data_IF_658334355358
#
_entry.id   IF_658334355358
#
_cell.length_a   1.000
_cell.length_b   1.000
_cell.length_c   1.000
_cell.angle_alpha   90.00
_cell.angle_beta   90.00
_cell.angle_gamma   90.00
#
_symmetry.space_group_name_H-M   'P 1'
#
loop_
_entity.id
_entity.type
_entity.pdbx_description
1 polymer ?
#
# COMPACT_ATOMS: atom_id res chain seq x y z
N UNK A 1 -18.28 -57.36 -7.13
CA UNK A 1 -18.17 -55.98 -8.60
C UNK A 1 -19.65 -55.26 -8.09
N UNK A 2 -19.94 -54.05 -7.50
CA UNK A 2 -20.71 -52.98 -7.66
C UNK A 2 -20.59 -51.65 -7.17
N UNK A 3 -20.33 -50.67 -7.72
CA UNK A 3 -19.46 -50.03 -7.63
C UNK A 3 -20.79 -48.78 -6.80
N UNK A 4 -20.83 -48.54 -5.30
CA UNK A 4 -21.18 -47.12 -5.13
C UNK A 4 -21.08 -46.11 -5.12
N UNK A 5 -21.50 -45.29 -6.16
CA UNK A 5 -21.43 -44.14 -6.82
C UNK A 5 -21.52 -42.85 -5.44
N UNK A 6 -20.76 -42.39 -5.47
CA UNK A 6 -20.88 -40.83 -4.39
C UNK A 6 -21.40 -40.22 -5.35
N UNK A 7 -22.39 -39.46 -5.29
CA UNK A 7 -23.41 -38.59 -6.35
C UNK A 7 -22.44 -37.25 -5.16
N UNK A 8 -21.50 -36.56 -5.70
CA UNK A 8 -21.23 -35.25 -5.13
C UNK A 8 -22.27 -34.41 -6.27
N UNK A 9 -23.09 -33.69 -5.11
CA UNK A 9 -23.77 -33.11 -6.02
C UNK A 9 -23.21 -31.69 -5.76
N UNK A 10 -22.30 -31.10 -7.44
CA UNK A 10 -21.47 -29.56 -7.46
C UNK A 10 -22.51 -28.73 -7.34
N UNK A 11 -22.46 -28.04 -6.17
CA UNK A 11 -23.40 -26.82 -6.36
C UNK A 11 -22.32 -25.43 -7.03
N UNK A 12 -22.63 -25.46 -8.51
CA UNK A 12 -21.66 -24.50 -9.29
C UNK A 12 -22.87 -23.25 -8.82
N UNK A 13 -21.87 -22.72 -7.63
CA UNK A 13 -21.80 -20.76 -7.22
C UNK A 13 -21.31 -20.10 -8.78
N UNK A 14 -22.01 -19.96 -9.38
CA UNK A 14 -21.28 -18.67 -10.79
C UNK A 14 -21.31 -17.32 -9.82
N UNK A 15 -20.53 -17.36 -9.08
CA UNK A 15 -19.90 -15.58 -8.65
C UNK A 15 -19.62 -15.23 -10.08
N UNK A 16 -20.27 -14.45 -11.08
CA UNK A 16 -19.70 -13.21 -11.79
C UNK A 16 -20.04 -12.05 -11.17
N UNK A 17 -18.83 -11.84 -10.62
CA UNK A 17 -18.74 -10.78 -10.54
C UNK A 17 -17.32 -9.96 -10.53
N UNK A 18 -18.04 -9.71 -12.22
CA UNK A 18 -17.57 -8.81 -13.26
C UNK A 18 -17.04 -7.29 -12.51
N UNK A 19 -16.68 -6.89 -11.58
CA UNK A 19 -16.19 -5.86 -11.30
C UNK A 19 -15.99 -4.69 -12.77
N UNK A 20 -16.49 -3.53 -13.19
CA UNK A 20 -16.20 -2.74 -13.94
C UNK A 20 -14.71 -2.12 -13.60
N UNK A 21 -13.98 -1.87 -14.97
CA UNK A 21 -12.91 -1.56 -14.90
C UNK A 21 -12.81 0.26 -14.62
N UNK A 22 -12.13 0.84 -14.18
CA UNK A 22 -12.14 2.07 -13.36
C UNK A 22 -12.34 2.65 -14.50
N UNK A 23 -12.92 3.41 -15.13
CA UNK A 23 -12.70 4.55 -16.72
C UNK A 23 -12.34 5.48 -16.37
N UNK A 24 -10.92 5.50 -16.04
CA UNK A 24 -9.97 6.84 -16.17
C UNK A 24 -9.62 7.17 -17.63
N UNK A 25 -10.61 8.03 -18.16
CA UNK A 25 -11.00 8.56 -19.59
C UNK A 25 -11.82 8.95 -19.91
N UNK A 26 -12.19 10.51 -18.60
CA UNK A 26 -12.28 11.72 -18.83
C UNK A 26 -11.86 12.59 -18.83
N UNK A 27 -11.02 12.78 -19.88
CA UNK A 27 -10.49 13.82 -19.93
C UNK A 27 -10.99 15.23 -19.71
N UNK A 28 -11.07 16.42 -18.82
CA UNK A 28 -12.11 17.39 -19.11
C UNK A 28 -12.05 18.12 -20.45
N UNK A 29 -13.11 18.15 -21.12
CA UNK A 29 -13.34 18.44 -22.20
C UNK A 29 -13.36 20.20 -21.94
N UNK A 30 -12.57 20.87 -22.43
CA UNK A 30 -12.78 22.51 -22.35
C UNK A 30 -14.02 23.15 -21.15
N UNK A 31 -13.18 23.18 -19.85
CA UNK A 31 -13.89 23.97 -19.21
C UNK A 31 -13.38 25.29 -19.36
N UNK A 32 -14.13 26.22 -20.61
CA UNK A 32 -13.66 27.67 -20.89
C UNK A 32 -14.03 28.63 -19.45
N UNK A 33 -12.66 29.18 -18.80
CA UNK A 33 -13.03 29.27 -17.49
C UNK A 33 -14.10 30.89 -17.85
N UNK A 34 -15.11 30.64 -17.03
CA UNK A 34 -15.94 31.20 -16.70
C UNK A 34 -15.48 31.96 -15.87
N UNK A 35 -15.22 33.27 -15.56
CA UNK A 35 -14.54 34.30 -13.91
C UNK A 35 -15.45 34.25 -13.27
N UNK A 36 -15.51 33.54 -11.80
CA UNK A 36 -16.08 33.67 -11.00
C UNK A 36 -16.75 34.79 -10.61
N UNK A 37 -17.82 35.52 -10.84
CA UNK A 37 -18.28 37.26 -9.99
C UNK A 37 -18.97 36.13 -9.05
N UNK A 38 -18.70 35.76 -8.38
CA UNK A 38 -18.74 35.74 -6.45
C UNK A 38 -18.58 34.43 -5.50
N UNK A 39 -16.98 35.48 -4.97
CA UNK A 39 -16.79 34.15 -3.95
C UNK A 39 -18.06 33.49 -2.66
N UNK A 40 -18.33 32.62 -3.26
CA UNK A 40 -19.21 32.15 -1.77
C UNK A 40 -18.82 31.77 -0.78
N UNK A 41 -18.63 32.92 0.33
CA UNK A 41 -17.40 32.32 1.58
C UNK A 41 -18.79 31.01 2.38
N UNK A 42 -17.77 30.41 1.91
CA UNK A 42 -18.36 29.21 3.03
C UNK A 42 -18.02 28.98 4.60
N UNK A 43 -19.45 29.73 4.75
CA UNK A 43 -18.87 29.98 6.62
C UNK A 43 -19.84 28.77 7.68
N UNK A 44 -19.36 27.46 7.12
CA UNK A 44 -19.14 26.15 7.62
C UNK A 44 -17.73 25.92 8.77
N UNK A 45 -18.05 25.82 10.03
CA UNK A 45 -16.95 25.99 11.21
C UNK A 45 -16.22 24.33 10.60
N UNK A 46 -15.27 23.79 10.16
CA UNK A 46 -14.80 22.91 9.88
C UNK A 46 -14.34 22.53 11.15
N UNK A 47 -15.22 21.21 11.34
CA UNK A 47 -15.14 20.03 12.85
C UNK A 47 -13.77 19.79 12.24
N UNK A 48 -12.28 20.07 12.96
CA UNK A 48 -11.05 19.36 12.79
C UNK A 48 -11.24 18.43 13.81
N UNK A 49 -11.16 17.16 13.78
CA UNK A 49 -11.00 16.26 14.35
C UNK A 49 -9.55 16.88 15.32
N UNK A 50 -9.65 16.63 16.92
CA UNK A 50 -8.69 16.66 17.79
C UNK A 50 -7.28 16.21 16.83
N UNK A 51 -6.50 17.11 16.82
CA UNK A 51 -4.99 16.61 16.54
C UNK A 51 -4.00 16.59 17.52
N UNK A 52 -3.56 15.40 17.36
CA UNK A 52 -2.24 15.33 18.21
C UNK A 52 -0.93 15.14 17.80
N UNK A 53 0.15 16.02 18.70
CA UNK A 53 1.94 15.28 17.81
C UNK A 53 2.10 14.54 19.22
N UNK A 54 2.44 13.76 19.03
CA UNK A 54 3.27 12.64 19.95
C UNK A 54 4.61 13.67 20.38
N UNK A 55 4.91 13.24 21.75
CA UNK A 55 6.16 13.53 22.35
C UNK A 55 7.29 12.52 22.19
N UNK A 56 7.96 12.34 21.21
CA UNK A 56 8.73 11.09 20.81
C UNK A 56 10.15 11.61 20.72
N UNK A 57 11.11 10.55 21.19
CA UNK A 57 12.82 10.68 20.39
C UNK A 57 12.85 10.65 19.26
N UNK A 58 13.16 11.33 18.10
CA UNK A 58 13.25 10.91 16.73
C UNK A 58 14.90 10.29 17.07
N UNK A 59 14.17 9.11 15.95
CA UNK A 59 15.22 7.86 15.72
C UNK A 59 15.51 7.41 14.39
N UNK A 60 16.51 7.49 14.35
CA UNK A 60 17.17 7.35 12.37
C UNK A 60 17.03 5.75 12.52
N UNK A 61 16.36 6.00 10.88
CA UNK A 61 15.70 4.27 10.36
C UNK A 61 17.59 3.85 10.26
N UNK A 62 17.40 2.69 10.75
CA UNK A 62 18.66 1.95 10.22
C UNK A 62 18.73 0.89 9.25
N UNK A 63 17.67 0.92 8.52
CA UNK A 63 18.08 0.33 7.35
C UNK A 63 17.52 1.43 6.20
N UNK A 64 18.55 0.98 4.97
CA UNK A 64 18.32 1.83 3.87
C UNK A 64 16.90 2.16 3.68
N UNK A 65 16.10 1.27 3.56
CA UNK A 65 14.55 1.08 2.71
C UNK A 65 13.88 0.54 4.39
N UNK A 66 13.57 1.00 4.92
CA UNK A 66 12.93 0.65 6.05
C UNK A 66 11.88 2.18 6.65
N UNK A 67 11.94 3.01 6.12
CA UNK A 67 11.36 4.10 7.12
C UNK A 67 10.06 3.99 7.34
N UNK A 68 8.77 3.11 6.62
CA UNK A 68 7.71 2.92 7.38
C UNK A 68 8.01 2.39 8.59
N UNK A 69 8.87 1.06 9.12
CA UNK A 69 8.77 0.73 9.96
C UNK A 69 9.47 1.51 11.23
N UNK A 70 11.13 2.39 10.29
CA UNK A 70 11.10 3.31 11.50
C UNK A 70 10.46 4.39 12.05
N UNK A 71 9.32 4.62 11.27
CA UNK A 71 8.35 5.52 11.62
C UNK A 71 7.29 5.21 12.44
N UNK A 72 7.06 3.31 12.43
CA UNK A 72 6.14 2.80 13.19
C UNK A 72 6.94 2.59 14.58
N UNK A 73 8.28 2.06 14.69
CA UNK A 73 9.08 2.01 15.87
C UNK A 73 9.35 3.31 16.51
N UNK A 74 8.89 4.43 15.87
CA UNK A 74 9.07 5.71 16.70
C UNK A 74 7.48 6.06 17.48
N UNK A 75 6.02 5.88 16.74
CA UNK A 75 5.53 5.67 17.08
C UNK A 75 5.06 4.71 18.31
N UNK A 76 4.97 3.84 18.27
CA UNK A 76 4.95 2.84 18.98
C UNK A 76 5.90 3.19 20.46
N UNK A 77 7.14 3.84 20.03
CA UNK A 77 7.87 4.19 21.66
C UNK A 77 7.17 5.19 22.42
N UNK A 78 6.17 5.73 21.93
CA UNK A 78 5.29 6.77 23.21
C UNK A 78 4.19 5.72 23.65
N UNK A 79 3.99 4.57 23.33
CA UNK A 79 3.24 3.61 23.99
C UNK A 79 4.46 2.56 25.02
N UNK A 80 5.56 2.74 25.10
CA UNK A 80 6.24 2.16 25.41
C UNK A 80 6.52 0.58 24.74
N UNK A 81 6.15 -0.11 23.85
CA UNK A 81 6.21 -0.73 22.81
C UNK A 81 7.90 -0.41 22.23
N UNK A 82 9.04 -1.56 22.61
CA UNK A 82 10.23 -1.41 22.13
C UNK A 82 10.70 -2.52 21.46
N UNK A 83 10.22 -2.32 19.68
CA UNK A 83 10.72 -3.03 18.94
C UNK A 83 11.67 -2.65 17.83
N UNK A 84 12.30 -3.44 17.18
CA UNK A 84 13.33 -3.21 16.02
C UNK A 84 12.68 -3.03 14.77
N UNK A 85 13.36 -2.02 14.08
CA UNK A 85 12.47 -2.50 12.18
C UNK A 85 12.66 -3.84 11.66
N UNK A 86 13.44 -4.43 11.73
CA UNK A 86 13.37 -5.89 11.38
C UNK A 86 12.02 -6.74 11.75
N UNK A 87 12.42 -6.12 13.17
CA UNK A 87 10.93 -7.33 13.83
C UNK A 87 9.56 -6.61 13.33
N UNK A 88 9.43 -5.49 13.19
CA UNK A 88 7.80 -4.85 13.19
C UNK A 88 7.76 -5.17 11.49
N UNK A 89 9.07 -5.29 10.34
CA UNK A 89 9.14 -6.15 9.15
C UNK A 89 8.96 -7.91 9.27
N UNK A 90 8.57 -8.15 10.10
CA UNK A 90 8.45 -9.59 10.06
C UNK A 90 7.01 -9.83 10.58
N UNK A 91 6.51 -8.74 11.20
CA UNK A 91 4.85 -8.64 11.12
C UNK A 91 4.15 -8.16 9.94
N UNK A 92 4.57 -7.52 9.15
CA UNK A 92 4.33 -7.18 7.69
C UNK A 92 4.57 -8.16 6.65
N UNK A 93 5.50 -9.34 6.78
CA UNK A 93 6.01 -10.09 5.71
C UNK A 93 6.97 -9.61 4.79
N UNK A 94 8.09 -10.38 4.43
CA UNK A 94 8.63 -9.82 2.72
C UNK A 94 8.39 -11.11 1.80
N UNK A 95 8.03 -10.20 0.87
CA UNK A 95 8.30 -10.54 -0.78
C UNK A 95 9.75 -10.23 -1.65
N UNK A 96 10.30 -11.48 -1.13
CA UNK A 96 11.87 -11.70 -1.73
C UNK A 96 12.09 -11.76 -3.39
N UNK A 97 10.75 -12.17 -3.70
CA UNK A 97 10.79 -12.42 -5.59
C UNK A 97 11.64 -11.01 -6.03
N UNK A 98 12.56 -11.51 -7.13
CA UNK A 98 13.40 -9.80 -7.73
C UNK A 98 12.72 -9.61 -8.93
N UNK A 99 12.90 -8.18 -9.12
CA UNK A 99 11.96 -7.74 -9.88
C UNK A 99 12.29 -8.54 -11.57
N UNK A 100 10.98 -8.52 -11.84
CA UNK A 100 11.22 -8.73 -13.54
C UNK A 100 11.54 -7.53 -14.84
N UNK A 101 12.66 -7.91 -15.45
CA UNK A 101 13.02 -7.09 -16.96
C UNK A 101 12.09 -7.46 -17.98
N UNK A 102 11.67 -6.81 -19.00
CA UNK A 102 11.83 -7.14 -20.26
C UNK A 102 13.32 -7.08 -20.55
N UNK A 103 13.08 -7.75 -22.17
CA UNK A 103 14.61 -7.49 -22.82
C UNK A 103 15.57 -6.36 -23.05
N UNK A 104 14.70 -5.05 -22.92
CA UNK A 104 15.32 -3.65 -22.97
C UNK A 104 15.16 -2.97 -21.87
N UNK A 105 15.39 -4.00 -20.37
CA UNK A 105 15.59 -3.40 -18.92
C UNK A 105 14.81 -2.81 -18.54
N UNK A 106 13.56 -2.45 -18.64
CA UNK A 106 12.26 -1.97 -18.41
C UNK A 106 11.41 -2.86 -16.99
N UNK A 107 11.19 -2.70 -16.00
CA UNK A 107 10.83 -3.41 -15.39
C UNK A 107 9.28 -3.60 -15.54
N UNK A 108 8.73 -4.78 -15.79
CA UNK A 108 7.48 -5.36 -16.01
C UNK A 108 7.23 -5.93 -14.80
N UNK A 109 7.26 -6.50 -13.66
CA UNK A 109 6.13 -7.03 -12.52
C UNK A 109 7.62 -7.17 -11.33
N UNK A 110 7.15 -6.90 -10.37
CA UNK A 110 7.53 -6.88 -8.90
C UNK A 110 6.41 -7.51 -8.20
N UNK A 111 7.08 -7.43 -6.31
CA UNK A 111 6.18 -7.55 -5.66
C UNK A 111 4.74 -6.62 -5.52
N UNK A 112 3.86 -6.83 -4.86
CA UNK A 112 2.93 -6.27 -4.07
C UNK A 112 2.93 -5.51 -2.43
N UNK A 113 3.10 -4.29 -2.67
CA UNK A 113 3.63 -3.30 -1.44
C UNK A 113 2.71 -3.21 -0.26
N UNK A 114 1.40 -3.37 -0.83
CA UNK A 114 0.07 -3.46 -0.09
C UNK A 114 -0.15 -5.02 0.20
N UNK A 115 0.66 -6.00 0.23
CA UNK A 115 0.80 -7.68 0.72
C UNK A 115 1.74 -7.41 1.35
N UNK A 116 3.06 -7.15 1.46
CA UNK A 116 3.93 -7.28 2.26
C UNK A 116 5.24 -6.51 1.84
N UNK A 117 6.43 -6.47 2.60
CA UNK A 117 7.63 -5.59 2.47
C UNK A 117 8.11 -6.46 1.10
N UNK A 118 8.56 -5.51 -0.12
CA UNK A 118 8.88 -6.13 -1.03
C UNK A 118 10.52 -5.76 -1.44
N UNK A 119 11.25 -6.53 -1.18
CA UNK A 119 12.61 -6.90 -1.21
C UNK A 119 13.58 -7.00 -0.36
N UNK A 120 14.71 -6.12 -0.22
CA UNK A 120 15.56 -6.29 0.80
C UNK A 120 15.67 -5.18 1.86
N UNK A 121 15.45 -4.81 3.12
CA UNK A 121 15.73 -3.63 3.95
C UNK A 121 16.85 -2.59 3.64
N UNK A 122 18.66 -3.40 3.14
CA UNK A 122 19.60 -2.76 3.18
C UNK A 122 19.95 -2.91 1.75
N UNK A 123 18.88 -3.37 0.70
CA UNK A 123 19.22 -2.92 -0.51
C UNK A 123 19.58 -0.94 -0.99
N UNK A 124 19.37 -1.23 -2.17
CA UNK A 124 19.82 0.01 -3.02
C UNK A 124 18.03 0.49 -4.17
N UNK A 125 16.79 1.16 -3.93
CA UNK A 125 15.54 0.97 -4.52
C UNK A 125 16.36 1.74 -5.83
N UNK A 126 17.02 2.18 -6.02
CA UNK A 126 17.32 2.49 -7.80
C UNK A 126 18.30 1.56 -8.67
N UNK A 127 18.19 0.24 -7.86
CA UNK A 127 18.72 -1.26 -8.54
C UNK A 127 17.48 -2.10 -8.00
N UNK A 128 16.53 -2.07 -7.49
CA UNK A 128 15.02 -2.61 -7.69
C UNK A 128 15.57 -4.12 -6.61
N UNK A 129 16.04 -3.18 -5.90
CA UNK A 129 16.30 -4.39 -4.46
C UNK A 129 15.99 -4.53 -3.19
N UNK A 130 14.80 -2.97 -3.22
CA UNK A 130 13.44 -3.24 -2.20
C UNK A 130 12.78 -1.69 -2.42
N UNK A 131 11.57 -1.95 -1.98
CA UNK A 131 11.12 -0.56 -2.15
C UNK A 131 10.01 -0.05 -0.83
N UNK A 132 9.35 -1.37 -0.29
CA UNK A 132 8.51 -0.68 0.71
C UNK A 132 7.51 -1.34 1.18
N UNK A 133 6.50 -1.22 1.66
CA UNK A 133 5.08 -1.76 2.52
C UNK A 133 4.04 -0.64 2.45
N UNK A 134 3.16 -0.71 2.47
CA UNK A 134 2.25 0.76 2.61
C UNK A 134 0.62 0.17 4.33
#
# INVERSE_FOLDING_TARGET
>A
MLARGVACILLLFAATSAAPAPSWSQQPSDQTAQTPSAIQTFSGQAIHPPQRILNITWNHQAHHLSCEAAALRMALSYFDVNLDELTLMAYMGYDRRPARFDSKGRLMTWGDPNSAYVGNPDGNIYRYQGYGVY
#
